data_IF_512949038224
#
_entry.id   IF_512949038224
#
_cell.length_a   1.000
_cell.length_b   1.000
_cell.length_c   1.000
_cell.angle_alpha   90.00
_cell.angle_beta   90.00
_cell.angle_gamma   90.00
#
_symmetry.space_group_name_H-M   'P 1'
#
loop_
_entity.id
_entity.type
_entity.pdbx_description
1 polymer ?
#
# COMPACT_ATOMS: atom_id res chain seq x y z
N UNK A 1 -10.17 34.37 -27.30
CA UNK A 1 -9.57 33.41 -27.76
C UNK A 1 -9.07 32.66 -26.72
N UNK A 2 -9.91 31.51 -26.25
CA UNK A 2 -9.63 30.41 -25.00
C UNK A 2 -8.52 29.87 -24.79
N UNK A 3 -7.64 30.22 -23.50
CA UNK A 3 -7.38 29.29 -22.96
C UNK A 3 -7.72 28.11 -22.00
N UNK A 4 -8.17 27.67 -22.66
CA UNK A 4 -8.93 25.95 -22.51
C UNK A 4 -8.33 25.10 -22.86
N UNK A 5 -7.07 24.80 -22.84
CA UNK A 5 -6.77 23.70 -22.90
C UNK A 5 -5.70 23.69 -21.74
N UNK A 6 -6.06 23.11 -20.98
CA UNK A 6 -5.81 22.49 -19.34
C UNK A 6 -4.60 21.91 -20.04
N UNK A 7 -3.01 21.58 -20.00
CA UNK A 7 -2.80 20.62 -20.18
C UNK A 7 -2.72 19.73 -19.61
N UNK A 8 -3.86 18.70 -19.88
CA UNK A 8 -3.38 17.15 -18.95
C UNK A 8 -1.84 16.96 -18.59
N UNK A 9 -1.26 17.87 -17.75
CA UNK A 9 -0.06 17.57 -17.51
C UNK A 9 0.55 15.73 -16.97
N UNK A 10 0.60 15.35 -17.85
CA UNK A 10 0.71 13.69 -17.36
C UNK A 10 1.81 13.71 -16.36
N UNK A 11 1.25 12.96 -15.33
CA UNK A 11 2.09 12.81 -13.61
C UNK A 11 3.59 12.53 -14.36
N UNK A 12 3.94 13.07 -14.12
CA UNK A 12 6.32 12.26 -14.12
C UNK A 12 5.73 11.01 -13.15
N UNK A 13 5.98 10.41 -13.47
CA UNK A 13 5.85 8.86 -13.11
C UNK A 13 7.55 8.45 -12.98
N UNK A 14 8.15 8.90 -11.40
CA UNK A 14 9.44 8.49 -11.57
C UNK A 14 9.49 7.08 -10.42
N UNK A 15 9.19 6.10 -11.01
CA UNK A 15 9.44 4.80 -11.01
C UNK A 15 10.52 4.63 -9.55
N UNK A 16 11.38 5.09 -9.97
CA UNK A 16 12.73 5.06 -9.15
C UNK A 16 11.84 4.92 -7.42
N UNK A 17 10.96 6.03 -7.13
CA UNK A 17 10.70 6.58 -6.19
C UNK A 17 9.73 5.33 -5.25
N UNK A 18 8.85 4.76 -5.95
CA UNK A 18 8.31 3.55 -5.96
C UNK A 18 8.80 2.33 -6.09
N UNK A 19 10.04 1.87 -6.51
CA UNK A 19 11.06 1.00 -6.50
C UNK A 19 10.92 -0.34 -5.36
N UNK A 20 11.05 0.23 -3.87
CA UNK A 20 11.36 -0.74 -3.14
C UNK A 20 9.59 -1.80 -3.24
N UNK A 21 8.60 -0.88 -3.64
CA UNK A 21 7.27 -1.62 -3.26
C UNK A 21 6.67 -2.41 -4.49
N UNK A 22 7.48 -1.93 -5.87
CA UNK A 22 7.76 -2.75 -6.97
C UNK A 22 8.06 -3.55 -6.76
N UNK A 23 9.31 -4.04 -6.57
CA UNK A 23 10.27 -5.30 -6.17
C UNK A 23 9.71 -6.13 -5.20
N UNK A 24 8.87 -5.56 -4.04
CA UNK A 24 8.40 -6.33 -3.36
C UNK A 24 7.20 -7.09 -4.19
N UNK A 25 6.43 -6.24 -4.37
CA UNK A 25 4.94 -6.76 -5.34
C UNK A 25 5.66 -7.54 -6.42
N UNK A 26 6.55 -7.03 -7.17
CA UNK A 26 7.02 -8.01 -8.13
C UNK A 26 7.34 -9.95 -7.56
N UNK A 27 7.81 -9.57 -6.73
CA UNK A 27 8.46 -11.02 -5.97
C UNK A 27 7.03 -11.54 -5.63
N UNK A 28 6.11 -10.67 -4.97
CA UNK A 28 5.10 -11.59 -4.45
C UNK A 28 4.11 -12.35 -5.38
N UNK A 29 3.92 -12.39 -6.33
CA UNK A 29 3.30 -12.20 -8.01
C UNK A 29 4.23 -13.30 -8.55
N UNK A 30 5.70 -13.12 -8.40
CA UNK A 30 6.24 -14.38 -8.90
C UNK A 30 6.39 -15.20 -8.42
N UNK A 31 6.72 -15.45 -6.93
CA UNK A 31 6.60 -16.46 -6.13
C UNK A 31 4.91 -17.29 -6.26
N UNK A 32 3.77 -16.89 -6.34
CA UNK A 32 2.93 -16.79 -6.54
C UNK A 32 2.51 -17.66 -8.06
N UNK A 33 3.56 -17.30 -9.13
CA UNK A 33 3.51 -18.48 -10.18
C UNK A 33 4.56 -19.19 -10.38
N UNK A 34 5.08 -19.34 -9.47
CA UNK A 34 6.44 -20.58 -9.66
C UNK A 34 5.73 -21.23 -8.69
N UNK A 35 4.82 -21.11 -7.51
CA UNK A 35 4.76 -22.02 -6.90
C UNK A 35 3.20 -22.84 -7.53
N UNK A 36 2.69 -22.48 -8.26
CA UNK A 36 1.89 -23.19 -9.39
C UNK A 36 2.60 -23.94 -10.28
N UNK A 37 3.80 -24.36 -10.57
CA UNK A 37 4.28 -25.04 -11.89
C UNK A 37 5.70 -25.61 -10.59
N UNK A 38 6.06 -25.71 -9.24
CA UNK A 38 7.18 -26.04 -8.29
C UNK A 38 6.32 -27.41 -8.18
N UNK A 39 6.97 -28.67 -7.46
CA UNK A 39 6.53 -29.67 -6.82
C UNK A 39 6.62 -29.42 -5.56
N UNK A 40 5.89 -30.45 -5.16
CA UNK A 40 5.82 -29.87 -3.25
C UNK A 40 7.15 -30.10 -2.48
N UNK A 41 8.29 -31.18 -3.60
CA UNK A 41 9.58 -31.25 -2.67
C UNK A 41 10.82 -30.06 -2.84
N UNK A 42 10.28 -29.33 -3.78
CA UNK A 42 10.95 -28.16 -3.93
C UNK A 42 10.87 -26.59 -2.85
N UNK A 43 9.47 -26.80 -2.52
CA UNK A 43 9.31 -25.57 -1.07
C UNK A 43 9.80 -24.39 -1.02
N UNK A 44 11.50 -25.13 -1.01
CA UNK A 44 12.47 -24.37 -0.12
C UNK A 44 12.80 -23.14 -1.60
N UNK A 45 12.34 -23.15 -2.83
CA UNK A 45 12.41 -21.88 -3.29
C UNK A 45 11.71 -21.26 -3.82
N UNK A 46 10.53 -20.98 -3.39
CA UNK A 46 9.56 -20.13 -3.12
C UNK A 46 9.71 -18.98 -1.78
N UNK A 47 10.30 -19.77 -0.56
CA UNK A 47 11.40 -18.99 0.16
C UNK A 47 12.27 -18.15 -0.17
N UNK A 48 12.96 -19.00 -1.07
CA UNK A 48 14.35 -18.53 -1.67
C UNK A 48 14.09 -17.21 -2.14
N UNK A 49 13.23 -17.13 -3.42
CA UNK A 49 12.88 -15.89 -4.20
C UNK A 49 11.94 -14.97 -3.63
N UNK A 50 11.10 -15.21 -2.23
CA UNK A 50 10.72 -13.94 -1.46
C UNK A 50 11.84 -13.77 -0.46
N UNK A 51 12.84 -13.97 -0.17
CA UNK A 51 13.88 -13.49 0.80
C UNK A 51 14.69 -13.04 -0.32
N UNK A 52 14.88 -13.37 -1.08
CA UNK A 52 15.63 -12.51 -2.20
C UNK A 52 15.27 -11.12 -3.19
N UNK A 53 13.74 -11.26 -2.68
CA UNK A 53 12.75 -9.89 -3.24
C UNK A 53 12.67 -9.13 -1.93
N UNK A 54 12.42 -9.21 -0.65
CA UNK A 54 12.94 -8.87 0.56
C UNK A 54 14.48 -8.17 0.48
N UNK A 55 15.36 -8.62 0.09
CA UNK A 55 16.70 -8.44 0.05
C UNK A 55 17.17 -7.47 -1.02
N UNK A 56 16.54 -7.34 -1.80
CA UNK A 56 16.44 -6.55 -3.15
C UNK A 56 15.93 -5.52 -2.99
N UNK A 57 14.47 -5.35 -2.19
CA UNK A 57 13.64 -4.30 -2.07
C UNK A 57 14.59 -3.58 -0.90
N UNK A 58 15.37 -4.01 0.05
CA UNK A 58 16.04 -3.40 1.23
C UNK A 58 17.23 -2.64 0.41
N UNK A 59 17.68 -2.83 -0.70
CA UNK A 59 19.04 -3.08 -1.37
C UNK A 59 18.24 -1.43 -2.00
N UNK A 60 17.22 -1.66 -2.49
CA UNK A 60 17.01 -0.29 -3.06
C UNK A 60 16.58 0.52 -2.60
N UNK A 61 15.83 0.49 -1.25
CA UNK A 61 15.38 1.42 -0.34
C UNK A 61 16.80 2.02 0.11
N UNK A 62 17.78 1.55 0.64
CA UNK A 62 19.15 2.21 1.23
C UNK A 62 20.26 2.62 -0.24
N UNK A 63 19.92 2.46 -1.29
CA UNK A 63 20.57 3.15 -2.65
C UNK A 63 19.64 4.29 -2.48
N UNK A 64 18.33 4.80 -2.11
CA UNK A 64 17.11 6.03 -2.35
C UNK A 64 17.78 7.11 -1.14
N UNK A 65 18.44 5.93 0.13
CA UNK A 65 18.07 6.78 1.38
C UNK A 65 19.66 7.43 0.81
N UNK A 66 20.68 6.81 0.40
CA UNK A 66 22.19 6.99 -0.23
C UNK A 66 22.29 8.39 -1.26
N UNK A 67 21.54 8.45 -1.96
CA UNK A 67 21.76 9.19 -3.45
C UNK A 67 20.52 10.50 -3.16
N UNK A 68 20.04 10.83 -1.79
CA UNK A 68 19.45 11.84 -1.07
C UNK A 68 18.16 12.20 -2.07
N UNK A 69 17.42 11.88 -3.23
CA UNK A 69 16.62 12.49 -3.88
C UNK A 69 15.15 12.62 -3.29
N UNK A 70 15.20 13.98 -2.60
CA UNK A 70 14.67 15.26 -2.57
C UNK A 70 13.76 15.51 -3.41
N UNK A 71 13.16 14.99 -4.22
CA UNK A 71 11.98 14.94 -5.22
C UNK A 71 10.67 14.80 -4.45
N UNK A 72 10.22 16.40 -4.17
CA UNK A 72 9.02 15.96 -3.22
C UNK A 72 7.85 15.71 -4.10
N UNK A 73 7.65 15.33 -5.50
CA UNK A 73 6.77 15.65 -6.31
C UNK A 73 6.45 14.24 -7.08
N UNK A 74 6.55 12.86 -6.49
CA UNK A 74 6.21 11.99 -7.35
C UNK A 74 4.51 12.06 -6.84
N UNK A 75 4.24 11.41 -8.05
CA UNK A 75 2.66 11.15 -8.54
C UNK A 75 1.74 12.95 -7.75
N UNK A 76 1.86 13.56 -8.31
CA UNK A 76 1.53 14.75 -7.81
C UNK A 76 1.60 15.01 -5.92
N UNK A 77 2.65 14.48 -5.64
CA UNK A 77 2.63 15.06 -4.14
C UNK A 77 1.70 13.75 -3.23
N UNK A 78 0.99 12.38 -3.70
CA UNK A 78 0.47 11.64 -3.27
C UNK A 78 0.97 10.78 -2.63
N UNK A 79 2.55 10.73 -3.06
CA UNK A 79 3.35 9.94 -2.22
C UNK A 79 4.93 10.86 -1.72
N UNK A 80 5.23 10.37 -0.87
CA UNK A 80 6.23 11.76 -0.55
C UNK A 80 7.26 10.44 -0.06
N UNK A 81 8.42 11.13 -0.47
CA UNK A 81 9.74 10.31 -0.19
C UNK A 81 10.71 11.32 1.13
N UNK A 82 10.47 11.10 2.54
CA UNK A 82 10.96 11.37 3.43
C UNK A 82 12.03 10.19 3.89
N UNK A 83 12.70 10.62 5.17
CA UNK A 83 13.53 9.79 5.84
C UNK A 83 12.90 8.87 6.43
N UNK A 84 11.80 9.53 7.24
CA UNK A 84 10.62 8.77 7.58
C UNK A 84 10.21 7.29 6.86
N UNK A 85 9.72 7.52 5.64
CA UNK A 85 9.36 6.69 5.23
C UNK A 85 10.24 5.12 4.94
N UNK A 86 11.52 6.18 4.55
CA UNK A 86 12.73 5.30 4.20
C UNK A 86 12.93 4.00 5.49
N UNK A 87 13.22 4.77 6.99
CA UNK A 87 13.02 4.13 7.55
C UNK A 87 11.97 3.17 7.86
N UNK A 88 10.91 3.45 8.05
CA UNK A 88 9.72 2.49 8.40
C UNK A 88 9.70 1.44 6.87
N UNK A 89 9.90 2.00 5.97
CA UNK A 89 10.38 0.64 4.43
C UNK A 89 11.35 -0.56 5.67
N UNK A 90 12.39 0.02 5.61
CA UNK A 90 13.67 -0.88 6.25
C UNK A 90 13.26 -2.03 7.32
N UNK A 91 12.38 -0.98 8.58
CA UNK A 91 11.46 -1.79 9.56
C UNK A 91 10.87 -3.02 9.20
N UNK A 92 9.94 -2.46 8.14
CA UNK A 92 8.79 -3.86 7.59
C UNK A 92 9.85 -4.93 6.94
N UNK A 93 10.61 -4.36 5.92
CA UNK A 93 11.20 -5.22 5.17
C UNK A 93 11.79 -6.36 5.87
N UNK A 94 12.57 -5.56 6.90
CA UNK A 94 13.55 -6.52 8.61
C UNK A 94 12.26 -7.54 8.76
N UNK A 95 11.16 -7.10 9.45
CA UNK A 95 9.95 -7.88 10.11
C UNK A 95 9.83 -8.79 8.84
N UNK A 96 9.52 -8.35 7.76
CA UNK A 96 9.02 -9.29 6.99
C UNK A 96 10.39 -10.49 6.58
N UNK A 97 11.15 -9.94 6.48
CA UNK A 97 12.52 -11.25 6.05
C UNK A 97 12.32 -12.17 7.60
N UNK A 98 12.70 -11.40 9.24
CA UNK A 98 12.25 -12.49 9.89
C UNK A 98 11.33 -13.32 10.10
N UNK A 99 9.77 -12.83 8.99
CA UNK A 99 8.72 -13.63 10.00
C UNK A 99 8.80 -15.23 8.83
N UNK A 100 9.35 -14.27 7.59
CA UNK A 100 9.28 -15.50 6.87
C UNK A 100 10.61 -16.51 7.21
N UNK A 101 11.65 -16.31 7.85
CA UNK A 101 12.74 -17.35 8.21
C UNK A 101 11.73 -18.07 9.12
N UNK A 102 11.18 -17.50 9.87
CA UNK A 102 10.92 -18.02 11.36
C UNK A 102 9.17 -19.16 10.87
N UNK A 103 9.02 -18.80 9.76
CA UNK A 103 7.61 -19.35 9.36
C UNK A 103 7.92 -20.69 8.23
N UNK A 104 9.07 -20.35 7.94
CA UNK A 104 9.07 -21.79 7.17
C UNK A 104 9.51 -23.33 7.58
N UNK A 105 9.80 -23.05 8.57
CA UNK A 105 9.85 -24.67 9.74
C UNK A 105 8.27 -25.07 9.89
N UNK A 106 7.45 -23.68 10.08
CA UNK A 106 6.28 -24.18 10.85
C UNK A 106 5.00 -24.27 9.58
N UNK A 107 5.33 -23.63 8.32
CA UNK A 107 4.30 -23.75 7.19
C UNK A 107 4.93 -25.43 6.82
N UNK A 108 6.24 -25.62 6.56
CA UNK A 108 6.84 -27.27 6.80
C UNK A 108 6.47 -28.60 6.91
N UNK A 109 5.78 -28.23 8.21
CA UNK A 109 5.46 -28.79 9.62
C UNK A 109 3.99 -29.51 9.38
N UNK A 110 3.57 -28.11 9.29
CA UNK A 110 2.12 -28.73 8.79
C UNK A 110 1.59 -29.25 7.39
N UNK A 111 2.81 -28.37 6.57
CA UNK A 111 2.30 -29.06 5.53
C UNK A 111 0.99 -28.47 4.35
N UNK A 112 1.20 -27.07 4.84
CA UNK A 112 0.45 -25.90 4.28
C UNK A 112 1.41 -25.46 3.03
N UNK A 113 0.32 -24.89 1.89
CA UNK A 113 0.96 -23.86 0.81
C UNK A 113 2.43 -22.95 1.30
N UNK A 114 3.25 -23.72 0.57
CA UNK A 114 4.15 -22.43 1.05
C UNK A 114 4.33 -21.30 0.51
N UNK A 115 3.98 -21.51 -1.00
CA UNK A 115 3.61 -20.26 -1.63
C UNK A 115 3.07 -19.37 -1.47
N UNK A 116 1.87 -19.57 -1.68
CA UNK A 116 0.67 -19.14 -0.72
C UNK A 116 0.64 -17.95 0.36
N UNK A 117 1.43 -18.54 1.57
CA UNK A 117 1.80 -18.22 2.60
C UNK A 117 3.03 -16.81 2.20
N UNK A 118 3.83 -17.25 1.87
CA UNK A 118 5.19 -16.31 1.45
C UNK A 118 4.14 -14.98 0.69
N UNK A 119 3.85 -15.36 -0.67
CA UNK A 119 3.18 -14.32 -1.12
C UNK A 119 1.97 -13.73 -0.70
N UNK A 120 1.15 -14.09 0.13
CA UNK A 120 0.13 -13.06 1.24
C UNK A 120 1.18 -12.34 2.35
N UNK A 121 2.33 -12.75 2.76
CA UNK A 121 3.28 -12.25 3.67
C UNK A 121 3.85 -10.98 2.69
N UNK A 122 4.14 -11.21 1.59
CA UNK A 122 4.93 -10.35 0.83
C UNK A 122 3.66 -9.07 0.33
N UNK A 123 2.71 -9.56 0.00
CA UNK A 123 1.49 -8.02 -0.13
C UNK A 123 1.13 -7.82 0.89
N UNK A 124 1.04 -8.31 2.05
CA UNK A 124 1.04 -7.57 3.40
C UNK A 124 2.17 -6.44 4.17
N UNK A 125 3.36 -6.72 3.68
CA UNK A 125 4.71 -5.72 3.32
C UNK A 125 4.38 -4.96 2.18
N UNK A 126 3.66 -5.24 1.06
CA UNK A 126 3.54 -3.71 -0.02
C UNK A 126 2.55 -3.25 0.74
N UNK A 127 1.77 -3.53 1.54
CA UNK A 127 0.58 -3.03 2.16
C UNK A 127 0.85 -1.72 2.92
N UNK A 128 1.73 -2.26 4.00
CA UNK A 128 2.63 -1.28 5.02
C UNK A 128 3.27 -0.35 4.44
N UNK A 129 4.09 -0.78 3.51
CA UNK A 129 5.06 0.39 2.29
C UNK A 129 4.39 1.54 1.94
N UNK A 130 2.85 1.01 1.44
CA UNK A 130 2.25 2.07 0.60
C UNK A 130 1.66 3.06 2.11
N UNK A 131 1.35 2.74 3.08
CA UNK A 131 0.59 3.08 4.12
C UNK A 131 1.60 4.28 4.69
N UNK A 132 2.85 3.95 4.63
CA UNK A 132 3.83 4.58 5.30
C UNK A 132 4.42 5.64 4.11
N UNK A 133 4.64 5.48 2.60
CA UNK A 133 4.52 6.52 1.67
C UNK A 133 3.57 7.11 1.20
N UNK A 134 2.50 7.11 1.65
CA UNK A 134 1.21 8.11 1.50
C UNK A 134 0.89 9.12 2.13
N UNK A 135 0.75 10.12 1.18
CA UNK A 135 0.51 11.81 1.91
C UNK A 135 -0.90 12.24 1.01
N UNK A 136 -1.91 11.34 0.73
CA UNK A 136 -3.10 10.64 0.20
C UNK A 136 -3.60 10.10 0.64
N UNK A 137 -5.05 10.21 1.42
CA UNK A 137 -6.02 9.15 2.28
C UNK A 137 -6.62 8.46 1.19
N UNK A 138 -6.65 8.18 -0.16
CA UNK A 138 -6.48 6.79 -0.88
C UNK A 138 -5.54 6.19 -1.14
N UNK A 139 -4.09 6.67 -0.92
CA UNK A 139 -3.08 5.60 -1.16
C UNK A 139 -2.74 5.12 0.48
N UNK A 140 -3.12 5.63 1.29
CA UNK A 140 -3.07 5.22 2.35
C UNK A 140 -4.49 4.40 2.49
N UNK A 141 -6.23 4.32 2.36
CA UNK A 141 -6.71 3.08 2.13
C UNK A 141 -6.07 2.26 1.65
N UNK A 142 -5.87 2.53 0.67
CA UNK A 142 -5.50 1.15 -0.22
C UNK A 142 -4.44 0.38 -0.34
N UNK A 143 -3.24 1.18 0.65
CA UNK A 143 -2.42 0.49 1.21
C UNK A 143 -2.66 -0.61 3.22
N UNK A 144 -3.98 -0.32 3.25
CA UNK A 144 -4.67 -0.69 4.40
C UNK A 144 -5.28 -2.10 3.71
N UNK A 145 -6.05 -1.53 2.81
CA UNK A 145 -6.86 -2.60 2.05
C UNK A 145 -6.10 -3.88 1.67
N UNK A 146 -4.84 -3.62 0.95
CA UNK A 146 -4.13 -4.87 0.72
C UNK A 146 -3.50 -5.33 1.78
N UNK A 147 -2.90 -4.58 3.00
CA UNK A 147 -2.71 -5.38 4.04
C UNK A 147 -3.72 -6.48 5.07
N UNK A 148 -5.05 -5.91 4.91
CA UNK A 148 -6.11 -6.39 5.59
C UNK A 148 -6.76 -7.34 5.02
N UNK A 149 -6.96 -7.74 3.42
CA UNK A 149 -7.14 -8.77 3.18
C UNK A 149 -6.24 -10.06 3.17
N UNK A 150 -4.92 -9.17 2.54
CA UNK A 150 -3.81 -10.20 3.05
C UNK A 150 -4.12 -11.39 4.33
N UNK A 151 -4.11 -10.35 5.56
CA UNK A 151 -4.50 -10.76 6.97
C UNK A 151 -5.60 -11.40 6.94
N UNK A 152 -6.32 -11.32 6.53
CA UNK A 152 -8.14 -11.75 6.81
C UNK A 152 -7.62 -13.23 5.77
N UNK A 153 -7.03 -13.83 5.17
CA UNK A 153 -6.53 -15.37 4.32
C UNK A 153 -5.85 -15.83 5.38
N UNK A 154 -4.90 -15.11 5.34
CA UNK A 154 -3.95 -15.54 6.51
C UNK A 154 -4.23 -16.13 7.84
N UNK A 155 -5.52 -15.92 8.28
CA UNK A 155 -6.01 -15.36 9.29
C UNK A 155 -7.21 -17.10 9.16
N UNK A 156 -7.40 -17.37 8.31
CA UNK A 156 -8.51 -18.47 7.34
C UNK A 156 -7.24 -19.52 6.56
N UNK A 157 -5.80 -19.19 7.20
CA UNK A 157 -4.91 -20.34 6.02
C UNK A 157 -5.11 -21.79 6.16
N UNK A 158 -5.59 -22.45 7.32
CA UNK A 158 -5.60 -23.47 7.70
C UNK A 158 -7.78 -23.88 7.32
N UNK A 159 -7.70 -24.33 5.87
CA UNK A 159 -8.78 -24.58 5.11
C UNK A 159 -9.50 -25.46 5.54
N UNK A 160 -9.15 -26.70 6.88
CA UNK A 160 -9.91 -27.48 7.12
C UNK A 160 -10.16 -27.45 8.52
N UNK A 161 -9.76 -26.07 9.10
CA UNK A 161 -9.96 -26.10 10.85
C UNK A 161 -11.15 -25.27 10.87
N UNK A 162 -12.30 -25.41 11.57
CA UNK A 162 -13.38 -24.62 11.44
C UNK A 162 -13.35 -24.01 12.41
N UNK A 163 -12.02 -23.76 13.38
CA UNK A 163 -12.18 -22.35 14.08
C UNK A 163 -11.18 -21.19 13.08
N UNK A 164 -10.43 -21.54 12.26
CA UNK A 164 -9.70 -20.97 11.83
C UNK A 164 -10.29 -20.25 10.45
N UNK A 165 -11.40 -20.85 9.79
CA UNK A 165 -12.31 -20.68 9.11
C UNK A 165 -13.27 -19.42 9.77
N UNK A 166 -13.69 -20.12 10.90
CA UNK A 166 -14.72 -18.73 11.79
C UNK A 166 -14.03 -17.48 12.38
N UNK A 167 -12.73 -17.84 12.12
CA UNK A 167 -12.14 -16.45 12.90
C UNK A 167 -12.04 -15.37 11.92
N UNK A 168 -11.47 -16.22 10.49
CA UNK A 168 -10.98 -15.33 9.59
C UNK A 168 -12.25 -14.74 9.06
N UNK A 169 -13.97 -15.63 8.74
CA UNK A 169 -15.03 -14.91 8.13
C UNK A 169 -15.07 -13.50 9.43
N UNK A 170 -15.16 -13.90 10.72
CA UNK A 170 -15.22 -12.69 11.96
C UNK A 170 -14.54 -11.50 11.52
N UNK A 171 -13.28 -11.58 11.52
CA UNK A 171 -12.35 -10.90 11.22
C UNK A 171 -12.50 -10.05 9.71
N UNK A 172 -13.06 -10.74 8.65
CA UNK A 172 -13.44 -10.02 7.30
C UNK A 172 -14.54 -9.34 7.62
N UNK A 173 -15.63 -9.45 7.97
CA UNK A 173 -16.75 -8.87 8.33
C UNK A 173 -16.10 -7.88 9.04
N UNK A 174 -15.71 -7.80 10.64
CA UNK A 174 -15.79 -6.49 10.88
C UNK A 174 -14.47 -5.27 10.67
N UNK A 175 -13.67 -6.16 9.87
CA UNK A 175 -12.72 -5.17 8.87
C UNK A 175 -13.31 -4.91 7.83
N UNK A 176 -13.76 -5.49 7.10
CA UNK A 176 -14.65 -4.49 5.87
C UNK A 176 -15.60 -3.35 6.37
N UNK A 177 -16.26 -3.84 8.09
CA UNK A 177 -17.53 -2.67 8.30
C UNK A 177 -16.45 -1.22 8.73
N UNK A 178 -15.23 -1.89 9.35
CA UNK A 178 -14.39 -0.79 9.64
C UNK A 178 -13.84 0.17 8.79
N UNK A 179 -13.39 -0.53 7.30
CA UNK A 179 -12.72 0.24 6.09
C UNK A 179 -13.97 1.11 5.62
N UNK A 180 -15.58 0.25 5.57
CA UNK A 180 -16.40 1.09 4.92
C UNK A 180 -16.73 2.74 5.89
N UNK A 181 -16.37 2.51 6.82
CA UNK A 181 -16.35 3.74 7.65
C UNK A 181 -15.34 5.16 7.10
N UNK A 182 -14.39 4.01 7.40
CA UNK A 182 -12.79 4.60 6.75
C UNK A 182 -13.12 5.63 5.73
N UNK A 183 -13.62 4.58 4.40
CA UNK A 183 -14.07 5.09 3.50
C UNK A 183 -14.72 6.53 3.36
N UNK A 184 -15.93 5.91 3.96
CA UNK A 184 -17.16 6.90 4.06
C UNK A 184 -16.34 8.67 5.04
N UNK A 185 -15.65 8.46 5.83
CA UNK A 185 -14.79 9.22 6.20
C UNK A 185 -14.12 10.03 5.38
N UNK A 186 -13.42 9.37 4.49
CA UNK A 186 -12.46 10.28 3.14
C UNK A 186 -13.67 10.89 2.26
N UNK A 187 -14.41 10.27 2.03
CA UNK A 187 -15.29 11.26 0.98
C UNK A 187 -16.40 11.97 1.49
N UNK A 188 -16.48 12.03 3.02
CA UNK A 188 -16.85 13.00 3.56
C UNK A 188 -15.67 14.89 3.58
N UNK A 189 -14.69 14.47 4.09
CA UNK A 189 -13.63 15.28 3.87
C UNK A 189 -13.28 16.00 2.59
N UNK A 190 -13.16 14.69 1.65
CA UNK A 190 -13.04 15.17 -0.08
C UNK A 190 -14.88 16.36 -0.49
N UNK A 191 -15.47 15.79 0.20
CA UNK A 191 -16.69 16.46 -0.05
C UNK A 191 -16.58 18.17 0.97
N UNK A 192 -16.37 18.64 1.96
CA UNK A 192 -16.45 19.39 2.69
C UNK A 192 -15.13 20.03 1.96
N UNK A 193 -13.90 19.79 1.23
CA UNK A 193 -12.98 20.69 0.89
C UNK A 193 -13.03 21.03 -0.46
N UNK A 194 -13.98 20.85 -1.01
CA UNK A 194 -15.20 20.78 -2.26
C UNK A 194 -15.17 22.21 -2.12
N UNK A 195 -14.85 23.75 -2.73
CA UNK A 195 -15.04 25.18 -2.56
C UNK A 195 -15.72 25.16 -4.08
N UNK A 196 -17.11 25.90 -4.07
CA UNK A 196 -17.87 26.62 -4.77
C UNK A 196 -17.37 27.81 -4.47
N UNK A 197 -16.57 28.31 -5.71
CA UNK A 197 -16.40 29.60 -6.05
C UNK A 197 -17.52 30.30 -6.65
N UNK A 198 -18.11 31.81 -6.25
CA UNK A 198 -19.16 32.41 -6.67
C UNK A 198 -18.42 32.66 -8.11
N UNK A 199 -19.12 32.79 -8.84
CA UNK A 199 -19.29 33.28 -10.30
C UNK A 199 -19.53 34.92 -10.42
N UNK A 200 -18.69 35.81 -11.17
CA UNK A 200 -19.83 37.07 -11.48
C UNK A 200 -21.12 36.71 -11.79
N UNK A 201 -21.95 37.77 -10.49
CA UNK A 201 -23.45 38.01 -10.68
C UNK A 201 -24.65 36.44 -9.65
N UNK A 202 -23.47 36.04 -8.62
CA UNK A 202 -24.41 35.03 -8.05
C UNK A 202 -24.36 33.70 -8.03
N UNK A 203 -24.46 33.70 -9.83
CA UNK A 203 -24.06 32.26 -9.91
C UNK A 203 -23.25 31.28 -9.53
N UNK A 204 -23.13 29.64 -9.31
CA UNK A 204 -22.11 29.06 -8.88
C UNK A 204 -21.66 28.77 -10.39
N UNK A 205 -20.54 29.51 -10.48
CA UNK A 205 -19.19 28.96 -11.65
C UNK A 205 -18.46 27.89 -11.90
N UNK A 206 -17.97 27.48 -10.93
CA UNK A 206 -17.04 26.15 -10.28
C UNK A 206 -16.99 26.03 -9.23
N UNK A 207 -16.92 24.42 -9.41
CA UNK A 207 -16.88 23.27 -8.36
C UNK A 207 -15.43 23.10 -8.67
N UNK A 208 -14.48 23.82 -7.51
CA UNK A 208 -13.37 23.50 -7.25
C UNK A 208 -13.30 21.98 -6.46
N UNK A 209 -12.63 21.06 -7.58
CA UNK A 209 -12.77 19.41 -6.86
C UNK A 209 -11.98 19.55 -5.45
N UNK A 210 -13.02 19.01 -4.65
CA UNK A 210 -12.13 18.45 -3.56
C UNK A 210 -10.93 17.83 -3.16
N UNK A 211 -9.85 17.52 -2.15
CA UNK A 211 -8.11 17.17 -2.11
C UNK A 211 -8.78 15.94 -1.12
N UNK A 212 -7.92 14.82 -1.20
CA UNK A 212 -7.59 13.89 -0.60
C UNK A 212 -6.05 13.94 -0.15
N UNK A 213 -5.55 14.79 -0.41
CA UNK A 213 -4.25 15.26 0.32
C UNK A 213 -4.00 15.64 1.30
N UNK A 214 -3.39 15.25 2.24
CA UNK A 214 -3.18 15.23 3.66
C UNK A 214 -2.54 17.07 4.22
N UNK A 215 -1.60 17.63 3.03
CA UNK A 215 -0.90 18.39 3.52
C UNK A 215 -2.39 19.86 2.59
N UNK A 216 -3.00 19.58 1.99
CA UNK A 216 -3.83 20.18 1.19
C UNK A 216 -4.85 20.93 2.35
N UNK A 217 -5.29 19.04 2.59
CA UNK A 217 -6.64 19.79 4.02
C UNK A 217 -5.92 20.73 4.77
N UNK A 218 -4.92 20.14 5.55
CA UNK A 218 -4.47 20.91 6.16
C UNK A 218 -4.61 22.68 5.99
N UNK A 219 -4.14 23.08 5.28
CA UNK A 219 -4.26 24.21 4.55
C UNK A 219 -5.76 24.87 4.67
N UNK A 220 -6.53 24.28 3.68
CA UNK A 220 -8.06 24.43 3.46
C UNK A 220 -8.33 24.85 4.99
N UNK A 221 -8.13 23.58 6.16
CA UNK A 221 -8.48 24.07 7.21
C UNK A 221 -8.09 25.19 8.14
N UNK A 222 -6.74 25.61 7.58
CA UNK A 222 -6.25 26.59 8.44
C UNK A 222 -7.20 28.23 7.56
N UNK A 223 -7.16 28.16 6.05
CA UNK A 223 -8.07 29.08 5.50
C UNK A 223 -9.39 29.40 6.03
N UNK A 224 -10.17 28.44 6.84
CA UNK A 224 -11.50 29.04 7.45
C UNK A 224 -11.22 29.69 8.50
N UNK A 225 -10.27 29.53 9.25
CA UNK A 225 -9.71 30.19 10.66
C UNK A 225 -9.44 31.72 10.68
N UNK A 226 -9.54 32.13 9.33
CA UNK A 226 -8.82 33.76 9.26
C UNK A 226 -10.29 34.62 8.33
#
# INVERSE_FOLDING_TARGET
MSPFLAQSVMPIVNWSLIAPEVIICAAAVLVMLVDAFVRPTQRWITGGISLAGITAAAISTFWLWSTGTASPDAFNGMIVLDELRLGFTLVFLLVSGLTLLISTVWVENEQLPAGEFHSLLLFATVGMMLMASGNDLVIIFLGLEILSIATYVMAGFRRTDVRSNESSLKYFILGSFSSAFLLYGIALIYGATSIAEPGPGGSLSRIVAGTTNIAEIGRASCRERV
#
